data_IF_902523515530
#
_entry.id   IF_902523515530
#
_cell.length_a   1.000
_cell.length_b   1.000
_cell.length_c   1.000
_cell.angle_alpha   90.00
_cell.angle_beta   90.00
_cell.angle_gamma   90.00
#
_symmetry.space_group_name_H-M   'P 1'
#
loop_
_entity.id
_entity.type
_entity.pdbx_description
1 polymer ?
#
# COMPACT_ATOMS: atom_id res chain seq x y z
N UNK A 1 -20.36 56.95 -6.75
CA UNK A 1 -19.63 57.16 -7.75
C UNK A 1 -18.74 55.82 -7.43
N UNK A 2 -18.57 54.87 -7.45
CA UNK A 2 -18.03 53.93 -9.40
C UNK A 2 -16.53 53.85 -8.08
N UNK A 3 -15.76 52.51 -8.45
CA UNK A 3 -15.81 51.37 -9.72
C UNK A 3 -15.19 50.78 -8.52
N UNK A 4 -15.67 49.07 -8.07
CA UNK A 4 -15.66 48.55 -9.32
C UNK A 4 -14.44 47.68 -10.54
N UNK A 5 -13.90 46.26 -10.02
CA UNK A 5 -13.31 45.82 -11.29
C UNK A 5 -11.91 45.44 -11.10
N UNK A 6 -11.52 44.65 -10.51
CA UNK A 6 -10.56 43.22 -11.39
C UNK A 6 -10.45 41.97 -10.94
N UNK A 7 -11.22 41.17 -11.03
CA UNK A 7 -11.65 39.98 -10.80
C UNK A 7 -10.95 39.23 -12.30
N UNK A 8 -9.48 39.11 -12.68
CA UNK A 8 -9.18 38.18 -13.64
C UNK A 8 -8.58 37.31 -13.42
N UNK A 9 -8.47 36.10 -12.95
CA UNK A 9 -7.46 35.28 -13.46
C UNK A 9 -6.21 34.57 -12.64
N UNK A 10 -6.35 33.62 -11.84
CA UNK A 10 -5.34 32.76 -11.48
C UNK A 10 -6.49 31.34 -11.52
N UNK A 11 -6.84 31.12 -12.56
CA UNK A 11 -7.80 29.98 -12.70
C UNK A 11 -7.13 28.54 -13.07
N UNK A 12 -6.00 28.59 -12.09
CA UNK A 12 -5.15 27.31 -12.52
C UNK A 12 -4.76 26.99 -10.66
N UNK A 13 -5.90 26.65 -10.03
CA UNK A 13 -6.18 26.01 -9.22
C UNK A 13 -6.96 25.02 -8.67
N UNK A 14 -7.40 24.17 -9.86
CA UNK A 14 -7.96 22.91 -10.09
C UNK A 14 -7.29 21.85 -9.94
N UNK A 15 -6.77 21.63 -8.70
CA UNK A 15 -6.14 20.00 -8.08
C UNK A 15 -6.49 19.62 -6.99
N UNK A 16 -7.35 20.77 -5.97
CA UNK A 16 -7.21 21.06 -4.69
C UNK A 16 -7.64 19.98 -4.25
N UNK A 17 -6.77 19.24 -3.05
CA UNK A 17 -6.79 18.45 -1.79
C UNK A 17 -8.55 18.77 -1.04
N UNK A 18 -9.01 17.94 -1.21
CA UNK A 18 -10.36 18.01 -0.24
C UNK A 18 -10.00 18.16 1.14
N UNK A 19 -9.29 19.33 1.56
CA UNK A 19 -9.27 19.67 2.96
C UNK A 19 -10.50 19.53 3.73
N UNK A 20 -10.83 18.54 4.72
CA UNK A 20 -12.42 18.13 5.86
C UNK A 20 -11.99 19.31 6.65
N UNK A 21 -12.93 20.40 6.70
CA UNK A 21 -13.45 20.91 7.85
C UNK A 21 -14.09 19.87 9.20
N UNK A 22 -12.84 19.38 9.67
CA UNK A 22 -13.36 18.90 11.24
C UNK A 22 -12.98 20.73 12.15
N UNK A 23 -13.55 20.45 13.07
CA UNK A 23 -13.00 21.76 13.68
C UNK A 23 -11.21 21.22 14.08
N UNK A 24 -10.51 22.13 13.66
CA UNK A 24 -9.13 21.61 13.62
C UNK A 24 -8.49 22.08 15.28
N UNK A 25 -8.49 20.99 16.06
CA UNK A 25 -7.48 21.22 17.23
C UNK A 25 -6.21 21.04 16.95
N UNK A 26 -5.32 22.36 16.39
CA UNK A 26 -3.71 22.90 16.41
C UNK A 26 -3.13 22.48 17.81
N UNK A 27 -2.41 21.54 18.02
CA UNK A 27 -1.74 21.27 19.39
C UNK A 27 -0.16 22.08 18.82
N UNK A 28 0.58 22.93 18.92
CA UNK A 28 1.75 23.51 18.97
C UNK A 28 3.00 22.33 19.75
N UNK A 29 2.48 21.77 20.37
CA UNK A 29 3.22 20.69 21.67
C UNK A 29 3.66 19.49 21.67
N UNK A 30 4.71 18.95 20.67
CA UNK A 30 5.45 17.65 20.59
C UNK A 30 4.91 16.86 22.44
N UNK A 31 4.66 16.03 21.91
CA UNK A 31 4.71 15.18 23.17
C UNK A 31 6.03 14.57 24.50
N UNK A 32 5.34 15.29 25.65
CA UNK A 32 7.06 15.45 26.52
C UNK A 32 7.61 14.10 26.31
N UNK A 33 8.47 13.32 25.71
CA UNK A 33 9.47 12.21 26.14
C UNK A 33 10.51 12.37 27.24
N UNK A 34 10.39 11.68 28.63
CA UNK A 34 11.34 11.72 29.74
C UNK A 34 11.54 10.29 29.84
N UNK A 35 12.64 9.87 30.27
CA UNK A 35 13.00 8.82 30.81
C UNK A 35 12.52 7.84 32.05
N UNK A 36 11.56 8.62 32.86
CA UNK A 36 11.22 8.38 34.41
C UNK A 36 10.04 7.19 34.30
N UNK A 37 9.17 7.11 33.38
CA UNK A 37 8.58 6.13 33.21
C UNK A 37 9.15 4.68 32.40
N UNK A 38 10.29 4.81 31.65
CA UNK A 38 11.45 3.90 31.60
C UNK A 38 11.53 3.16 32.38
N UNK A 39 12.65 4.16 33.37
CA UNK A 39 13.54 3.83 34.64
C UNK A 39 12.65 3.07 35.54
N UNK A 40 11.43 3.92 35.91
CA UNK A 40 10.30 2.57 37.12
C UNK A 40 10.36 1.55 36.28
N UNK A 41 9.81 1.17 34.93
CA UNK A 41 9.54 -0.38 33.92
C UNK A 41 10.89 -0.54 34.15
N UNK A 42 12.27 -0.43 34.20
CA UNK A 42 13.28 -1.56 33.99
C UNK A 42 13.75 -1.50 35.71
N UNK A 43 13.37 -0.93 36.85
CA UNK A 43 13.70 -0.74 37.94
C UNK A 43 15.21 -0.10 38.55
N UNK A 44 15.61 0.40 37.28
CA UNK A 44 17.19 1.19 37.52
C UNK A 44 17.29 2.52 36.60
N UNK A 45 18.48 3.43 36.89
CA UNK A 45 18.40 4.35 36.49
C UNK A 45 18.94 4.12 35.21
N UNK A 46 18.70 5.09 33.96
CA UNK A 46 18.97 5.43 32.51
C UNK A 46 20.26 6.62 32.43
N UNK A 47 21.49 5.81 31.99
CA UNK A 47 22.21 6.95 32.24
C UNK A 47 22.02 8.07 31.02
N UNK A 48 22.30 9.22 31.33
CA UNK A 48 22.14 10.46 30.87
C UNK A 48 22.21 10.89 29.35
N UNK A 49 23.93 10.39 29.17
CA UNK A 49 24.55 10.44 28.00
C UNK A 49 23.28 9.22 27.11
N UNK A 50 23.40 7.97 27.10
CA UNK A 50 22.61 6.86 26.32
C UNK A 50 21.42 7.80 26.40
N UNK A 51 20.53 8.36 27.23
CA UNK A 51 19.24 8.64 26.55
C UNK A 51 19.22 10.33 25.65
N UNK A 52 20.59 10.86 26.00
CA UNK A 52 20.39 12.23 25.02
C UNK A 52 20.91 11.64 23.44
N UNK A 53 21.89 10.57 23.50
CA UNK A 53 22.13 9.98 22.25
C UNK A 53 20.33 9.37 21.28
N UNK A 54 19.89 8.49 22.07
CA UNK A 54 18.83 8.12 21.75
C UNK A 54 17.63 8.88 21.48
N UNK A 55 17.60 9.76 22.19
CA UNK A 55 16.34 11.18 21.72
C UNK A 55 16.76 11.77 20.72
N UNK A 56 18.28 12.24 20.27
CA UNK A 56 18.62 12.84 19.07
C UNK A 56 18.34 11.84 17.84
N UNK A 57 18.68 10.55 18.06
CA UNK A 57 18.55 9.64 17.03
C UNK A 57 17.18 9.52 16.42
N UNK A 58 16.23 9.26 17.80
CA UNK A 58 14.86 8.76 17.35
C UNK A 58 14.77 9.73 16.85
N UNK A 59 14.92 11.40 17.39
CA UNK A 59 14.58 12.70 16.49
C UNK A 59 14.76 13.11 15.27
N UNK A 60 16.32 12.32 14.87
CA UNK A 60 16.13 12.13 12.91
C UNK A 60 15.90 11.23 12.56
N UNK A 61 15.53 10.03 12.93
CA UNK A 61 15.05 8.87 12.20
C UNK A 61 13.73 9.00 12.01
N UNK A 62 12.73 9.63 12.48
CA UNK A 62 11.71 9.90 12.54
C UNK A 62 10.82 11.39 12.86
N UNK A 63 11.20 12.31 12.92
CA UNK A 63 11.07 13.66 12.44
C UNK A 63 10.24 14.43 12.50
N UNK A 64 9.46 13.23 11.49
CA UNK A 64 7.73 13.61 11.51
C UNK A 64 6.67 13.30 12.54
N UNK A 65 7.08 12.52 13.62
CA UNK A 65 6.45 12.29 14.85
C UNK A 65 7.29 13.49 16.23
N UNK A 66 8.22 14.11 16.02
CA UNK A 66 8.40 15.25 16.87
C UNK A 66 8.07 16.43 16.51
N UNK A 67 8.46 16.62 15.18
CA UNK A 67 7.55 18.08 14.57
C UNK A 67 6.27 18.43 14.72
N UNK A 68 5.77 19.81 15.56
CA UNK A 68 4.77 20.68 15.45
C UNK A 68 4.69 20.79 13.67
N UNK A 69 3.58 21.33 13.90
CA UNK A 69 2.05 21.24 14.20
C UNK A 69 1.42 19.88 14.58
N UNK A 70 0.66 19.57 15.29
CA UNK A 70 -0.31 18.39 15.50
C UNK A 70 -1.74 18.43 15.31
N UNK A 71 -2.16 17.84 14.36
CA UNK A 71 -3.82 17.98 14.15
C UNK A 71 -4.15 16.99 14.63
N UNK A 72 -5.39 17.27 15.54
CA UNK A 72 -6.32 16.17 15.77
C UNK A 72 -5.33 15.18 16.76
N UNK A 73 -4.52 15.73 16.87
CA UNK A 73 -3.97 14.71 18.35
C UNK A 73 -3.00 13.94 17.03
N UNK A 74 -2.52 14.00 15.97
CA UNK A 74 -1.53 13.13 14.88
C UNK A 74 -0.41 14.08 14.48
N UNK A 75 0.50 13.57 14.02
CA UNK A 75 1.39 14.46 13.52
C UNK A 75 1.23 15.02 12.39
N UNK A 76 0.81 16.30 12.14
CA UNK A 76 0.30 17.17 10.67
C UNK A 76 1.36 16.44 9.33
N UNK A 77 2.13 15.89 9.22
CA UNK A 77 2.53 15.88 8.12
C UNK A 77 1.91 14.12 7.54
N UNK A 78 1.58 13.14 8.59
CA UNK A 78 0.95 12.05 8.67
C UNK A 78 -0.47 12.06 8.48
N UNK A 79 -1.24 13.61 9.11
CA UNK A 79 -2.33 13.45 9.14
C UNK A 79 -2.72 14.06 7.09
N UNK A 80 -2.00 14.82 6.91
CA UNK A 80 -2.04 15.68 5.82
C UNK A 80 -2.01 14.14 4.04
N UNK A 81 -0.80 13.11 5.13
CA UNK A 81 -0.66 11.80 3.96
C UNK A 81 -2.25 11.35 3.92
N UNK A 82 -2.76 11.18 4.92
CA UNK A 82 -4.39 10.68 5.08
C UNK A 82 -5.52 11.46 4.53
N UNK A 83 -5.06 12.88 4.11
CA UNK A 83 -5.88 13.14 3.60
C UNK A 83 -5.42 13.29 2.10
N UNK A 84 -4.56 13.33 1.60
CA UNK A 84 -3.82 12.96 0.53
C UNK A 84 -4.47 11.04 -0.31
N UNK A 85 -4.61 10.42 0.83
CA UNK A 85 -4.84 9.17 0.51
C UNK A 85 -6.81 9.28 -0.04
N UNK A 86 -7.43 10.47 0.53
CA UNK A 86 -8.56 10.68 0.19
C UNK A 86 -9.14 10.91 -0.77
N UNK A 87 -8.22 12.22 -1.42
CA UNK A 87 -8.12 12.92 -2.88
C UNK A 87 -7.78 11.82 -3.81
N UNK A 88 -6.83 11.06 -3.60
CA UNK A 88 -6.53 10.22 -4.65
C UNK A 88 -7.82 8.91 -4.84
N UNK A 89 -7.91 8.85 -3.70
CA UNK A 89 -9.58 7.75 -3.86
C UNK A 89 -11.18 8.62 -4.41
N UNK A 90 -11.07 9.65 -3.85
CA UNK A 90 -11.62 10.62 -5.00
C UNK A 90 -11.65 10.68 -6.45
N UNK A 91 -10.30 11.07 -7.17
CA UNK A 91 -10.12 11.00 -7.80
C UNK A 91 -9.86 9.97 -8.79
N UNK A 92 -9.78 8.59 -8.12
CA UNK A 92 -10.08 6.85 -8.65
C UNK A 92 -12.10 7.01 -8.87
N UNK A 93 -12.37 7.69 -8.17
CA UNK A 93 -13.62 7.26 -8.47
C UNK A 93 -14.27 8.27 -9.46
N UNK A 94 -13.82 9.39 -9.69
CA UNK A 94 -14.58 10.72 -10.23
C UNK A 94 -13.60 10.98 -11.48
N UNK A 95 -12.61 11.36 -11.64
CA UNK A 95 -11.50 11.50 -12.62
C UNK A 95 -11.57 10.79 -14.15
N UNK A 96 -11.37 11.19 -14.98
CA UNK A 96 -11.94 10.28 -16.23
C UNK A 96 -10.37 9.52 -16.56
N UNK A 97 -9.21 10.01 -16.10
CA UNK A 97 -8.23 8.98 -16.35
C UNK A 97 -7.79 7.65 -15.46
N UNK A 98 -8.99 7.66 -14.60
CA UNK A 98 -8.69 6.25 -13.62
C UNK A 98 -9.99 5.56 -14.25
N UNK A 99 -10.78 6.04 -15.31
CA UNK A 99 -11.64 5.53 -16.15
C UNK A 99 -11.71 3.83 -16.36
N UNK A 100 -10.36 3.86 -17.32
CA UNK A 100 -10.33 2.27 -17.63
C UNK A 100 -9.82 1.43 -16.93
N UNK A 101 -9.21 2.12 -15.63
CA UNK A 101 -8.81 0.91 -14.36
C UNK A 101 -9.77 0.99 -13.41
N UNK A 102 -10.81 1.39 -13.40
CA UNK A 102 -12.03 1.12 -12.54
C UNK A 102 -12.57 -0.09 -13.45
N UNK A 103 -12.99 0.45 -14.48
CA UNK A 103 -13.69 -0.60 -15.36
C UNK A 103 -12.90 -2.32 -15.70
N UNK A 104 -11.68 -2.05 -15.90
CA UNK A 104 -11.09 -3.40 -15.52
C UNK A 104 -10.85 -4.15 -13.87
N UNK A 105 -10.83 -3.06 -13.24
CA UNK A 105 -10.92 -3.42 -11.88
C UNK A 105 -12.66 -4.24 -11.16
N UNK A 106 -13.41 -3.38 -12.16
CA UNK A 106 -14.63 -4.00 -11.68
C UNK A 106 -15.26 -5.37 -12.43
N UNK A 107 -14.47 -5.64 -13.59
CA UNK A 107 -14.93 -6.64 -14.59
C UNK A 107 -14.13 -8.09 -13.82
N UNK A 108 -12.70 -7.09 -12.91
CA UNK A 108 -12.12 -8.46 -12.23
C UNK A 108 -13.06 -9.07 -10.74
N UNK A 109 -13.62 -7.73 -10.05
CA UNK A 109 -14.44 -8.57 -9.05
C UNK A 109 -15.70 -8.62 -9.36
N UNK A 110 -16.25 -8.71 -10.85
CA UNK A 110 -17.50 -8.97 -10.64
C UNK A 110 -17.40 -10.61 -10.89
N UNK A 111 -15.85 -11.37 -11.27
CA UNK A 111 -15.96 -12.75 -11.63
C UNK A 111 -15.71 -13.30 -9.98
N UNK A 112 -15.55 -12.46 -9.07
CA UNK A 112 -15.20 -13.08 -8.12
C UNK A 112 -15.85 -13.86 -7.53
N UNK A 113 -15.73 -15.07 -6.36
CA UNK A 113 -16.93 -15.43 -5.74
C UNK A 113 -16.14 -15.71 -4.58
N UNK A 114 -16.51 -15.31 -3.39
CA UNK A 114 -16.13 -16.12 -1.61
C UNK A 114 -15.24 -15.07 -1.25
N UNK A 115 -14.76 -14.37 -2.10
CA UNK A 115 -13.61 -13.46 -1.32
C UNK A 115 -13.77 -12.67 -0.26
N UNK A 116 -13.31 -12.87 0.82
CA UNK A 116 -13.79 -12.43 2.47
C UNK A 116 -12.51 -11.75 2.99
N UNK A 117 -11.25 -12.37 2.29
CA UNK A 117 -9.50 -10.92 2.57
C UNK A 117 -9.13 -10.88 1.54
N UNK A 118 -8.63 -9.60 1.68
CA UNK A 118 -7.91 -8.83 1.16
C UNK A 118 -6.30 -8.88 1.68
N UNK A 119 -5.28 -8.90 1.23
CA UNK A 119 -3.97 -8.79 1.42
C UNK A 119 -3.28 -7.70 0.35
N UNK A 120 -2.35 -7.41 0.95
CA UNK A 120 -1.04 -6.33 0.55
C UNK A 120 -0.17 -6.61 1.25
N UNK A 121 0.88 -6.57 0.36
CA UNK A 121 2.53 -6.90 0.22
C UNK A 121 3.09 -6.22 -0.93
N UNK A 122 4.38 -5.39 0.61
CA UNK A 122 5.01 -4.68 -0.18
C UNK A 122 4.20 -3.41 -0.95
N UNK A 123 4.46 -2.10 0.17
CA UNK A 123 4.10 -0.73 -0.26
C UNK A 123 5.18 -0.06 -0.17
N UNK A 124 5.21 0.75 -1.29
CA UNK A 124 6.65 1.90 -0.88
C UNK A 124 6.80 1.91 0.21
N UNK A 125 8.15 2.69 0.51
CA UNK A 125 8.42 3.41 1.92
C UNK A 125 7.79 4.67 1.99
N UNK A 126 6.70 5.18 3.04
CA UNK A 126 6.61 6.45 2.92
C UNK A 126 7.69 7.47 2.99
N UNK A 127 7.17 8.24 1.73
CA UNK A 127 8.37 9.68 2.00
C UNK A 127 8.24 11.12 3.08
N UNK A 128 8.23 11.17 4.01
CA UNK A 128 7.70 12.14 4.43
C UNK A 128 7.52 13.44 3.80
N UNK A 129 8.64 13.95 2.81
CA UNK A 129 8.15 14.81 1.70
C UNK A 129 6.46 14.74 1.13
N UNK A 130 5.65 15.53 1.31
CA UNK A 130 4.59 15.91 0.89
C UNK A 130 4.96 16.86 -0.62
N UNK A 131 5.77 16.08 -0.87
CA UNK A 131 6.19 17.36 -2.82
C UNK A 131 5.07 18.23 -3.18
N UNK A 132 5.84 19.74 -2.97
CA UNK A 132 4.96 20.45 -3.56
C UNK A 132 4.37 20.48 -4.53
N UNK A 133 2.91 21.23 -4.81
CA UNK A 133 2.59 20.94 -5.78
C UNK A 133 2.64 20.32 -7.30
N UNK A 134 2.83 19.20 -7.97
CA UNK A 134 3.00 19.07 -9.34
C UNK A 134 4.12 17.64 -9.76
N UNK A 135 4.75 17.31 -8.71
CA UNK A 135 5.76 16.29 -9.20
C UNK A 135 6.40 15.24 -8.26
N UNK A 136 5.73 14.82 -7.48
CA UNK A 136 5.68 13.38 -7.32
C UNK A 136 4.73 12.52 -6.43
N UNK A 137 4.05 12.09 -6.40
CA UNK A 137 2.74 11.71 -5.73
C UNK A 137 3.60 10.54 -4.64
N UNK A 138 4.06 10.72 -3.66
CA UNK A 138 4.35 9.94 -2.85
C UNK A 138 3.87 8.21 -2.82
N UNK A 139 4.39 7.01 -3.20
CA UNK A 139 4.14 6.08 -4.08
C UNK A 139 3.19 5.32 -3.19
N UNK A 140 3.36 5.65 -2.09
CA UNK A 140 2.63 4.61 -0.65
C UNK A 140 1.28 4.88 -0.53
N UNK A 141 1.26 6.59 -0.40
CA UNK A 141 0.05 7.02 -0.63
C UNK A 141 -0.82 6.65 -1.74
N UNK A 142 -0.49 7.07 -2.66
CA UNK A 142 -1.34 6.10 -3.74
C UNK A 142 -1.32 4.65 -3.89
N UNK A 143 -0.34 3.95 -3.74
CA UNK A 143 -0.57 2.62 -3.82
C UNK A 143 -1.57 1.92 -2.26
N UNK A 144 -1.80 2.63 -1.57
CA UNK A 144 -2.22 2.56 -0.04
C UNK A 144 -4.00 3.21 -0.86
N UNK A 145 -4.06 3.92 -1.35
CA UNK A 145 -5.70 4.62 -1.49
C UNK A 145 -6.46 3.14 -2.93
N UNK A 146 -5.38 2.92 -3.80
CA UNK A 146 -5.76 1.70 -4.29
C UNK A 146 -6.04 0.78 -3.90
N UNK A 147 -5.57 0.25 -2.83
CA UNK A 147 -5.19 -1.29 -1.99
C UNK A 147 -7.05 -0.71 -1.55
N UNK A 148 -7.46 0.53 -0.44
CA UNK A 148 -8.47 0.73 -0.28
C UNK A 148 -9.89 0.54 -0.96
N UNK A 149 -9.97 1.27 -2.41
CA UNK A 149 -10.35 1.40 -3.41
C UNK A 149 -11.14 0.20 -4.03
N UNK A 150 -10.01 -0.93 -4.19
CA UNK A 150 -10.28 -2.37 -4.70
C UNK A 150 -11.03 -3.37 -3.23
N UNK A 151 -10.34 -2.97 -2.23
CA UNK A 151 -10.93 -3.37 -1.20
C UNK A 151 -12.40 -3.33 -0.70
N UNK A 152 -12.88 -2.13 -1.12
CA UNK A 152 -14.38 -1.68 -0.93
C UNK A 152 -14.51 -2.23 -2.15
N UNK A 153 -14.50 -2.27 -3.61
CA UNK A 153 -15.05 -3.02 -4.64
C UNK A 153 -15.27 -4.10 -4.31
N UNK A 154 -14.58 -5.36 -3.35
CA UNK A 154 -14.74 -6.62 -3.03
C UNK A 154 -15.54 -6.46 -2.08
N UNK A 155 -15.21 -5.45 -1.14
CA UNK A 155 -16.33 -5.73 -0.49
C UNK A 155 -17.66 -5.33 -0.66
N UNK A 156 -18.33 -4.64 -1.07
CA UNK A 156 -19.44 -4.68 -1.60
C UNK A 156 -20.21 -5.47 -2.66
N UNK A 157 -18.94 -6.32 -3.10
CA UNK A 157 -19.35 -7.77 -3.96
C UNK A 157 -19.81 -8.65 -3.07
N UNK A 158 -19.07 -8.97 -1.97
CA UNK A 158 -19.20 -9.69 -1.01
C UNK A 158 -20.17 -9.80 -0.16
N UNK A 159 -21.01 -8.04 0.24
CA UNK A 159 -21.97 -7.96 1.10
C UNK A 159 -22.87 -8.18 0.43
N UNK A 160 -22.75 -8.46 -0.93
CA UNK A 160 -24.08 -9.01 -1.93
C UNK A 160 -24.15 -10.30 -2.02
N UNK A 161 -22.92 -11.20 -2.00
CA UNK A 161 -23.42 -12.51 -1.94
C UNK A 161 -23.42 -13.16 -0.71
N UNK A 162 -23.44 -12.67 0.87
CA UNK A 162 -23.53 -12.17 1.58
C UNK A 162 -25.11 -12.79 2.11
N UNK A 163 -25.74 -11.47 1.17
CA UNK A 163 -27.10 -10.98 1.36
C UNK A 163 -28.33 -12.06 0.41
N UNK A 164 -27.87 -12.49 -0.46
CA UNK A 164 -28.34 -13.52 -1.53
C UNK A 164 -28.28 -14.61 -0.54
N UNK A 165 -27.44 -15.48 0.17
CA UNK A 165 -27.05 -16.46 0.86
C UNK A 165 -27.46 -16.27 2.11
N UNK A 166 -28.57 -15.29 2.45
CA UNK A 166 -29.10 -15.06 3.83
C UNK A 166 -28.12 -15.26 5.30
N UNK A 167 -26.80 -14.95 5.50
CA UNK A 167 -25.87 -14.66 5.90
C UNK A 167 -25.12 -13.35 6.11
N UNK A 168 -25.14 -12.91 7.51
CA UNK A 168 -24.66 -11.30 7.95
C UNK A 168 -23.19 -11.26 7.65
N UNK A 169 -23.37 -10.28 7.35
CA UNK A 169 -22.04 -9.60 5.96
C UNK A 169 -20.68 -8.96 7.47
N UNK A 170 -20.07 -9.34 7.62
CA UNK A 170 -18.43 -9.17 7.97
C UNK A 170 -17.93 -8.89 7.02
N UNK A 171 -17.24 -7.60 6.81
CA UNK A 171 -16.36 -6.76 5.81
C UNK A 171 -15.50 -7.60 5.96
N UNK A 172 -14.99 -7.80 4.80
CA UNK A 172 -13.76 -8.57 3.72
C UNK A 172 -12.36 -8.01 5.11
N UNK A 173 -11.63 -8.81 5.23
CA UNK A 173 -10.59 -8.84 5.95
C UNK A 173 -9.37 -8.01 5.34
N UNK A 174 -8.64 -7.05 5.54
CA UNK A 174 -7.77 -6.22 5.66
C UNK A 174 -6.29 -6.72 5.94
N UNK A 175 -5.50 -7.29 5.43
CA UNK A 175 -4.25 -7.56 6.10
C UNK A 175 -3.24 -7.05 5.15
N UNK A 176 -1.92 -6.40 6.10
CA UNK A 176 -0.87 -6.21 5.58
C UNK A 176 0.54 -6.85 5.71
N UNK A 177 1.01 -7.21 5.22
CA UNK A 177 2.37 -7.84 5.65
C UNK A 177 3.55 -7.31 4.58
N UNK A 178 4.37 -6.48 5.22
CA UNK A 178 5.97 -6.18 4.80
C UNK A 178 6.86 -5.93 5.94
N UNK A 179 8.09 -6.72 5.13
CA UNK A 179 8.89 -6.31 6.71
C UNK A 179 9.90 -5.63 6.45
N UNK A 180 9.54 -3.87 5.45
CA UNK A 180 10.04 -2.60 5.17
C UNK A 180 9.21 -2.13 5.84
N UNK A 181 7.94 -2.45 6.77
CA UNK A 181 7.00 -1.33 7.56
C UNK A 181 7.52 -0.84 8.51
N UNK A 182 8.54 0.22 8.40
CA UNK A 182 8.83 1.40 9.58
C UNK A 182 7.55 1.91 9.89
N UNK A 183 7.93 2.59 11.39
CA UNK A 183 6.83 3.37 12.32
C UNK A 183 5.51 4.18 11.30
N UNK A 184 6.24 4.97 10.32
CA UNK A 184 5.46 6.08 10.10
C UNK A 184 4.47 4.71 9.46
N UNK A 185 4.91 4.19 8.63
CA UNK A 185 3.83 3.61 7.78
C UNK A 185 3.16 3.10 8.65
N UNK A 186 3.38 2.09 9.90
CA UNK A 186 2.06 1.44 10.85
C UNK A 186 1.46 2.17 11.67
N UNK A 187 2.06 3.45 11.29
CA UNK A 187 1.23 4.31 12.45
C UNK A 187 -0.37 4.88 11.61
N UNK A 188 0.39 5.47 10.31
CA UNK A 188 -0.74 5.36 9.00
C UNK A 188 -1.45 4.46 8.62
N UNK A 189 -1.44 2.97 8.85
CA UNK A 189 -2.12 1.75 8.67
C UNK A 189 -3.16 1.44 9.57
N UNK A 190 -2.48 2.27 10.84
CA UNK A 190 -3.43 1.41 12.32
C UNK A 190 -4.15 2.99 13.13
N UNK A 191 -3.37 3.97 13.25
CA UNK A 191 -3.74 5.03 13.99
C UNK A 191 -4.89 6.19 13.33
N UNK A 192 -4.74 6.31 12.33
CA UNK A 192 -5.00 7.40 11.72
C UNK A 192 -6.12 7.20 11.07
N UNK A 193 -7.29 7.73 11.47
CA UNK A 193 -8.57 7.31 11.08
C UNK A 193 -8.92 8.24 9.98
N UNK A 194 -9.93 7.61 8.69
CA UNK A 194 -9.77 8.20 7.54
C UNK A 194 -11.50 8.02 7.58
N UNK A 195 -12.04 9.61 6.94
CA UNK A 195 -13.48 9.36 6.75
C UNK A 195 -14.03 8.61 5.89
N UNK A 196 -13.74 8.10 4.84
CA UNK A 196 -14.62 6.82 3.96
C UNK A 196 -13.99 5.72 3.90
N UNK A 197 -12.83 5.53 4.98
CA UNK A 197 -12.06 4.44 5.05
C UNK A 197 -11.90 4.24 6.64
N UNK A 198 -13.17 3.13 7.44
CA UNK A 198 -12.99 3.38 8.72
C UNK A 198 -12.16 1.77 9.12
N UNK A 199 -12.31 0.90 7.54
CA UNK A 199 -11.96 -0.67 8.44
C UNK A 199 -10.65 -0.72 8.98
N UNK A 200 -10.68 -1.59 9.79
CA UNK A 200 -9.35 -1.94 10.77
C UNK A 200 -8.55 -2.98 9.92
N UNK A 201 -7.05 -2.28 9.96
CA UNK A 201 -6.28 -2.72 8.94
C UNK A 201 -5.61 -3.57 10.10
N UNK A 202 -5.26 -4.86 9.98
CA UNK A 202 -4.37 -6.24 10.38
C UNK A 202 -3.00 -6.20 10.00
N UNK A 203 -2.20 -5.49 10.86
CA UNK A 203 -0.91 -5.93 10.18
C UNK A 203 -0.13 -7.18 10.75
N UNK A 204 0.43 -8.03 10.00
CA UNK A 204 1.04 -9.20 10.63
C UNK A 204 2.97 -8.93 9.88
N UNK A 205 3.74 -9.89 10.34
CA UNK A 205 4.70 -10.14 10.61
C UNK A 205 4.89 -11.39 9.87
N UNK A 206 5.87 -11.38 8.98
CA UNK A 206 6.74 -12.24 7.90
C UNK A 206 6.92 -13.26 8.70
N UNK A 207 6.80 -14.89 8.39
CA UNK A 207 5.88 -14.99 6.99
C UNK A 207 4.07 -15.33 6.94
N UNK A 208 3.66 -14.63 8.05
CA UNK A 208 2.23 -15.20 8.32
C UNK A 208 1.42 -15.03 6.88
N UNK A 209 1.48 -14.52 6.35
CA UNK A 209 0.29 -14.45 5.09
C UNK A 209 0.61 -15.28 4.33
N UNK A 210 1.65 -16.40 4.32
CA UNK A 210 2.11 -17.72 3.26
C UNK A 210 1.19 -18.56 4.32
N UNK A 211 0.97 -18.36 5.47
CA UNK A 211 0.30 -19.36 6.40
C UNK A 211 -1.04 -19.94 6.27
N UNK A 212 -1.25 -18.01 5.98
CA UNK A 212 -2.50 -17.47 5.34
C UNK A 212 -3.47 -18.58 3.94
N UNK A 213 -2.49 -18.23 3.43
CA UNK A 213 -2.98 -18.26 1.36
C UNK A 213 -2.40 -20.22 1.50
N UNK A 214 -2.11 -20.91 2.62
CA UNK A 214 -2.25 -21.83 2.42
C UNK A 214 -3.08 -22.52 3.38
N UNK A 215 -3.86 -21.95 3.78
CA UNK A 215 -5.20 -22.34 4.48
C UNK A 215 -6.35 -22.18 4.15
N UNK A 216 -6.28 -20.80 3.20
CA UNK A 216 -7.04 -20.08 2.74
C UNK A 216 -7.26 -19.56 1.51
N UNK A 217 -7.24 -20.14 0.30
CA UNK A 217 -7.19 -19.69 -0.96
C UNK A 217 -8.08 -18.79 -1.40
N UNK A 218 -8.85 -18.36 -0.95
CA UNK A 218 -9.94 -17.63 -1.36
C UNK A 218 -9.46 -16.02 -0.91
N UNK A 219 -8.65 -15.59 -1.16
CA UNK A 219 -7.90 -14.34 -0.98
C UNK A 219 -7.37 -13.26 -2.40
N UNK A 220 -7.83 -12.20 -2.45
CA UNK A 220 -7.55 -11.21 -3.18
C UNK A 220 -5.94 -10.83 -2.85
N UNK A 221 -5.07 -10.80 -3.22
CA UNK A 221 -3.23 -10.67 -3.27
C UNK A 221 -3.35 -9.19 -3.87
N UNK A 222 -2.62 -8.07 -3.06
CA UNK A 222 -2.42 -6.88 -3.82
C UNK A 222 -0.91 -6.24 -4.07
N UNK A 223 0.00 -6.59 -4.68
CA UNK A 223 1.54 -6.29 -4.60
C UNK A 223 2.11 -5.51 -5.42
N UNK A 224 1.91 -4.19 -5.50
CA UNK A 224 2.40 -3.05 -5.95
C UNK A 224 3.90 -3.40 -5.74
N UNK A 225 4.61 -2.98 -4.91
CA UNK A 225 6.06 -3.01 -4.90
C UNK A 225 6.49 -4.43 -4.13
N UNK A 226 6.01 -5.87 -4.34
CA UNK A 226 7.25 -7.00 -4.10
C UNK A 226 7.79 -7.46 -4.95
N UNK A 227 8.93 -7.61 -4.46
CA UNK A 227 10.24 -7.64 -5.71
C UNK A 227 9.79 -8.83 -6.66
N UNK A 228 10.17 -8.63 -7.43
CA UNK A 228 10.91 -9.66 -8.72
C UNK A 228 10.40 -11.30 -8.27
N UNK A 229 11.30 -11.72 -7.41
CA UNK A 229 11.59 -13.51 -7.05
C UNK A 229 10.42 -13.09 -6.17
N UNK A 230 9.82 -12.97 -5.43
CA UNK A 230 8.71 -13.02 -4.28
C UNK A 230 7.64 -13.29 -4.85
N UNK A 231 7.04 -12.63 -6.28
CA UNK A 231 6.01 -12.82 -7.34
C UNK A 231 5.21 -14.35 -7.38
N UNK A 232 6.85 -15.26 -8.06
CA UNK A 232 6.39 -16.55 -8.01
C UNK A 232 6.12 -17.04 -6.77
N UNK A 233 6.70 -17.36 -5.88
CA UNK A 233 6.45 -17.34 -4.81
C UNK A 233 4.69 -17.29 -4.34
N UNK A 234 4.21 -16.19 -3.81
CA UNK A 234 3.24 -16.16 -3.96
C UNK A 234 2.26 -16.47 -4.96
N UNK A 235 2.26 -16.83 -5.78
CA UNK A 235 1.43 -17.06 -7.10
C UNK A 235 1.43 -18.86 -6.94
N UNK A 236 2.83 -19.63 -5.91
CA UNK A 236 2.61 -20.73 -6.20
C UNK A 236 1.88 -21.20 -4.61
N UNK A 237 1.10 -19.97 -4.34
CA UNK A 237 0.44 -20.46 -2.84
C UNK A 237 -1.21 -20.26 -3.27
N UNK A 238 -0.83 -19.87 -4.32
CA UNK A 238 -2.73 -20.09 -5.41
C UNK A 238 -3.69 -19.70 -4.88
N UNK A 239 -2.99 -17.89 -4.72
CA UNK A 239 -4.50 -17.08 -4.42
C UNK A 239 -4.98 -17.10 -5.42
N UNK A 240 -6.66 -16.64 -5.10
CA UNK A 240 -7.79 -16.92 -6.17
C UNK A 240 -7.47 -15.45 -7.33
N UNK A 241 -6.69 -14.21 -6.73
CA UNK A 241 -6.58 -13.32 -7.18
C UNK A 241 -4.87 -12.65 -6.66
N UNK A 242 -4.23 -12.55 -7.51
CA UNK A 242 -3.22 -11.90 -7.44
C UNK A 242 -3.06 -10.71 -8.34
N UNK A 243 -2.61 -9.24 -7.54
CA UNK A 243 -2.50 -8.41 -8.50
C UNK A 243 -0.74 -7.70 -7.75
N UNK A 244 -0.49 -7.82 -8.97
CA UNK A 244 1.34 -7.96 -8.72
C UNK A 244 2.04 -7.08 -10.61
N UNK A 245 3.52 -7.65 -10.21
CA UNK A 245 4.07 -7.16 -11.29
C UNK A 245 3.67 -8.31 -12.41
N UNK A 246 3.73 -7.56 -13.71
CA UNK A 246 3.27 -8.29 -15.10
C UNK A 246 4.49 -10.03 -15.05
N UNK A 247 4.13 -10.60 -16.09
CA UNK A 247 4.84 -11.61 -16.22
C UNK A 247 5.97 -11.38 -17.03
N UNK A 248 5.95 -10.08 -17.85
CA UNK A 248 6.74 -9.79 -18.82
C UNK A 248 7.46 -8.16 -18.88
N UNK A 249 6.59 -7.89 -18.04
CA UNK A 249 7.31 -6.13 -17.43
C UNK A 249 8.49 -6.36 -16.69
N UNK A 250 8.79 -4.99 -16.18
CA UNK A 250 9.79 -4.71 -15.57
C UNK A 250 9.58 -5.16 -13.62
N UNK A 251 10.04 -5.79 -13.14
CA UNK A 251 10.52 -6.27 -11.87
C UNK A 251 9.25 -7.74 -12.14
N UNK A 252 8.91 -8.15 -13.46
CA UNK A 252 8.16 -9.41 -13.26
C UNK A 252 8.50 -10.46 -13.61
N UNK A 253 8.52 -11.69 -13.89
CA UNK A 253 8.76 -13.08 -13.52
C UNK A 253 10.00 -13.23 -14.77
N UNK A 254 9.99 -12.63 -15.79
CA UNK A 254 11.29 -12.65 -16.35
C UNK A 254 12.74 -12.50 -15.83
N UNK A 255 12.27 -11.06 -14.98
CA UNK A 255 13.32 -10.14 -14.10
C UNK A 255 13.50 -10.94 -13.15
N UNK A 256 12.86 -12.09 -12.44
CA UNK A 256 13.44 -13.26 -11.40
C UNK A 256 13.96 -13.77 -11.70
N UNK A 257 13.93 -14.73 -13.20
CA UNK A 257 14.75 -15.05 -13.40
C UNK A 257 16.42 -14.97 -13.71
N UNK A 258 16.51 -13.58 -14.09
CA UNK A 258 17.24 -12.92 -14.64
C UNK A 258 18.33 -12.62 -13.45
N UNK A 259 17.65 -11.81 -12.46
CA UNK A 259 18.27 -11.39 -11.28
C UNK A 259 19.03 -12.71 -10.80
N UNK A 260 18.03 -13.97 -10.14
CA UNK A 260 18.43 -14.99 -9.99
C UNK A 260 19.94 -15.44 -10.53
N UNK A 261 20.01 -15.67 -11.86
CA UNK A 261 21.00 -16.20 -12.80
C UNK A 261 22.26 -15.16 -12.45
N UNK A 262 22.22 -14.02 -13.09
CA UNK A 262 23.02 -13.18 -12.49
C UNK A 262 23.86 -13.28 -11.35
N UNK A 263 22.59 -13.06 -10.20
CA UNK A 263 23.58 -13.28 -8.96
C UNK A 263 24.14 -14.80 -8.66
N UNK A 264 23.70 -16.04 -9.00
CA UNK A 264 24.21 -17.46 -8.65
C UNK A 264 25.57 -17.60 -9.77
N UNK A 265 25.72 -17.09 -11.05
CA UNK A 265 26.64 -16.77 -11.63
C UNK A 265 28.04 -16.27 -10.93
N UNK A 266 27.79 -14.93 -10.88
CA UNK A 266 28.55 -14.11 -10.28
C UNK A 266 29.42 -14.62 -8.95
N UNK A 267 28.38 -15.32 -7.75
CA UNK A 267 28.64 -15.77 -6.60
C UNK A 267 29.39 -16.94 -6.90
N UNK A 268 28.98 -17.89 -8.07
CA UNK A 268 29.92 -19.19 -8.10
C UNK A 268 31.00 -19.25 -9.53
N UNK A 269 31.22 -17.95 -9.89
CA UNK A 269 31.40 -17.69 -11.20
C UNK A 269 31.65 -18.82 -12.34
N UNK A 270 30.62 -19.38 -12.63
CA UNK A 270 30.06 -20.47 -13.68
C UNK A 270 28.79 -19.73 -14.28
N UNK A 271 28.53 -19.87 -15.44
CA UNK A 271 27.25 -19.92 -16.09
C UNK A 271 25.99 -20.53 -16.56
N UNK A 272 26.33 -21.94 -15.69
CA UNK A 272 25.29 -22.95 -15.83
C UNK A 272 24.41 -22.62 -14.87
N UNK A 273 22.93 -23.13 -15.38
CA UNK A 273 21.60 -22.32 -14.60
C UNK A 273 21.55 -23.50 -13.51
N UNK A 274 21.91 -22.38 -12.40
CA UNK A 274 21.79 -22.92 -10.63
C UNK A 274 20.11 -23.78 -10.32
N UNK A 275 20.37 -24.21 -9.13
CA UNK A 275 19.38 -24.58 -8.40
C UNK A 275 18.31 -23.64 -8.36
N UNK A 276 18.94 -22.10 -7.88
CA UNK A 276 17.45 -21.14 -7.46
C UNK A 276 16.60 -21.12 -8.70
N UNK A 277 17.72 -20.28 -10.02
CA UNK A 277 16.91 -20.50 -10.97
C UNK A 277 16.33 -21.43 -11.82
N UNK A 278 16.40 -22.61 -11.46
CA UNK A 278 15.53 -24.22 -11.77
C UNK A 278 14.48 -23.85 -10.68
N UNK A 279 14.36 -23.58 -9.70
CA UNK A 279 13.14 -23.45 -8.35
C UNK A 279 11.91 -22.75 -9.22
N UNK A 280 12.82 -21.52 -9.43
CA UNK A 280 11.62 -19.87 -9.72
C UNK A 280 11.21 -20.69 -11.11
N UNK A 281 11.66 -20.95 -12.13
CA UNK A 281 11.70 -21.66 -13.47
C UNK A 281 9.99 -22.59 -13.12
N UNK A 282 10.58 -23.53 -12.21
CA UNK A 282 9.29 -24.11 -12.23
C UNK A 282 7.95 -23.50 -11.40
N UNK A 283 8.51 -22.78 -10.61
CA UNK A 283 6.97 -22.05 -9.64
C UNK A 283 6.24 -20.87 -11.33
N UNK A 284 7.57 -20.81 -11.98
CA UNK A 284 6.71 -19.38 -12.99
C UNK A 284 5.73 -20.65 -14.39
N UNK A 285 6.87 -21.74 -14.49
CA UNK A 285 5.58 -22.56 -15.18
C UNK A 285 4.20 -22.96 -14.71
N UNK A 286 4.19 -23.06 -13.50
CA UNK A 286 3.02 -23.65 -12.38
C UNK A 286 1.95 -22.46 -12.95
N UNK A 287 2.70 -21.02 -12.37
CA UNK A 287 1.56 -20.24 -12.43
C UNK A 287 1.41 -19.96 -13.74
N UNK A 288 1.84 -19.66 -14.60
CA UNK A 288 1.38 -19.58 -16.21
C UNK A 288 0.23 -20.81 -16.68
N UNK A 289 0.44 -21.96 -15.90
CA UNK A 289 -0.78 -23.01 -16.04
C UNK A 289 -2.08 -22.73 -15.61
N UNK A 290 -1.54 -22.15 -14.11
CA UNK A 290 -2.51 -21.78 -12.86
C UNK A 290 -3.22 -20.59 -13.12
N UNK A 291 -3.11 -19.34 -14.01
CA UNK A 291 -3.47 -18.25 -13.57
C UNK A 291 -3.64 -17.35 -15.19
N UNK A 292 -4.59 -16.95 -15.37
CA UNK A 292 -5.20 -16.00 -17.02
C UNK A 292 -4.23 -14.45 -16.47
N UNK A 293 -3.75 -14.27 -17.11
CA UNK A 293 -2.87 -12.62 -16.87
C UNK A 293 -3.19 -11.55 -17.51
N UNK A 294 -4.17 -10.75 -16.88
CA UNK A 294 -4.51 -9.40 -17.67
C UNK A 294 -3.45 -8.03 -17.23
N UNK A 295 -2.95 -7.97 -18.20
CA UNK A 295 -2.44 -6.45 -17.91
C UNK A 295 -3.21 -5.33 -17.28
N UNK A 296 -2.89 -4.59 -16.55
CA UNK A 296 -3.58 -2.93 -16.44
C UNK A 296 -3.29 -1.96 -17.37
N UNK A 297 -4.20 -1.37 -17.67
CA UNK A 297 -4.55 -0.40 -18.74
C UNK A 297 -4.23 1.39 -17.61
N UNK A 298 -3.17 1.38 -17.72
CA UNK A 298 -2.68 2.59 -16.84
C UNK A 298 -2.28 3.81 -18.16
N UNK A 299 -2.66 3.98 -19.15
CA UNK A 299 -2.50 4.24 -20.32
C UNK A 299 -2.63 6.08 -20.36
N UNK A 300 -3.80 6.05 -19.55
CA UNK A 300 -4.48 7.55 -19.45
C UNK A 300 -3.91 7.42 -18.01
N UNK A 301 -3.40 7.04 -17.01
CA UNK A 301 -3.12 7.09 -16.11
C UNK A 301 -1.86 8.27 -15.88
N UNK A 302 -1.35 9.55 -15.70
CA UNK A 302 -0.74 10.40 -15.55
C UNK A 302 0.37 10.52 -14.66
N UNK A 303 -0.58 9.73 -13.64
CA UNK A 303 0.46 8.76 -12.43
C UNK A 303 -0.68 8.43 -11.83
N UNK A 304 -0.44 6.95 -10.74
CA UNK A 304 1.24 6.60 -10.96
C UNK A 304 2.21 5.78 -11.53
N UNK A 305 3.21 5.82 -12.10
CA UNK A 305 3.88 5.09 -12.70
C UNK A 305 4.23 3.66 -12.25
N UNK A 306 4.06 3.98 -10.88
CA UNK A 306 4.39 2.50 -10.35
C UNK A 306 3.12 1.49 -10.18
N UNK A 307 2.23 1.70 -10.98
CA UNK A 307 1.05 0.91 -11.64
C UNK A 307 1.67 0.04 -12.91
N UNK A 308 2.35 1.00 -13.79
CA UNK A 308 3.03 1.00 -14.95
C UNK A 308 3.47 -0.48 -15.27
N UNK A 309 2.98 -1.78 -15.52
CA UNK A 309 3.79 -3.01 -15.67
C UNK A 309 3.07 -3.90 -14.94
N UNK A 310 2.15 -3.55 -14.18
CA UNK A 310 0.98 -4.24 -13.32
C UNK A 310 0.09 -5.24 -13.73
N UNK A 311 -0.04 -6.43 -13.67
CA UNK A 311 -1.18 -7.04 -13.79
C UNK A 311 -2.12 -8.12 -12.88
N UNK A 312 -3.35 -8.08 -12.75
CA UNK A 312 -4.50 -8.89 -12.62
C UNK A 312 -3.86 -10.35 -13.32
N UNK A 313 -3.83 -10.97 -12.21
CA UNK A 313 -3.69 -12.62 -12.57
C UNK A 313 -5.03 -13.43 -11.51
N UNK A 314 -5.50 -13.93 -12.66
CA UNK A 314 -6.87 -14.78 -11.69
C UNK A 314 -7.04 -16.31 -12.23
N UNK A 315 -6.83 -17.11 -10.82
CA UNK A 315 -6.69 -18.20 -11.28
C UNK A 315 -7.49 -19.17 -11.91
N UNK A 316 -7.08 -19.86 -12.96
CA UNK A 316 -8.10 -20.77 -13.75
C UNK A 316 -8.19 -21.90 -13.03
N UNK A 317 -9.66 -22.72 -12.94
CA UNK A 317 -9.82 -23.77 -12.26
C UNK A 317 -8.91 -25.14 -12.73
#
# INVERSE_FOLDING_TARGET
>A
MLAIASAVNSEIWNSSIRIINMSEDISSDAPIVSKGPLEQKLNRTIDDFNWDQSKQKVGLDMSDFFEPPYINGHPARLFYASQRVMTILWQINNSPEWKRFRGQLQYAVDTMDGINTMICLGLDQFSGGLGDAGTSTNAWVTQYAVFVYIWKAIDDKWRIECTRAGREHTPVKRIFQDPAFDTRTKYLLQKIPRDTDTGTNTVVDHPEVQEMLKKDKKAFVYAPHLPSRLNPQILSLRPDYFMGNSSKGSGGWDAAMMETYIEESLVNHDTNIGPEVNEIGSKIRLAGWAYQETMLDTTELSYPQHLASMSIFRRTG
#
